data_IF_403719024022
#
_entry.id   IF_403719024022
#
_cell.length_a   1.000
_cell.length_b   1.000
_cell.length_c   1.000
_cell.angle_alpha   90.00
_cell.angle_beta   90.00
_cell.angle_gamma   90.00
#
_symmetry.space_group_name_H-M   'P 1'
#
loop_
_entity.id
_entity.type
_entity.pdbx_description
1 polymer ?
#
# COMPACT_ATOMS: atom_id res chain seq x y z
N UNK A 1 -1.85 22.08 -2.55
CA UNK A 1 -1.49 21.02 -1.54
C UNK A 1 -0.13 20.64 -1.69
N UNK A 2 0.45 20.13 -0.73
CA UNK A 2 2.14 19.78 -1.28
C UNK A 2 2.19 18.05 -1.23
N UNK A 3 2.52 18.05 -2.11
CA UNK A 3 2.99 16.40 -2.75
C UNK A 3 3.93 15.58 -1.57
N UNK A 4 3.09 14.63 -1.18
CA UNK A 4 4.25 14.02 -0.23
C UNK A 4 5.14 12.45 -0.51
N UNK A 5 4.38 12.37 -2.15
CA UNK A 5 5.11 11.52 -3.19
C UNK A 5 5.68 12.19 -4.68
N UNK A 6 6.39 12.43 -4.97
CA UNK A 6 7.31 12.93 -6.54
C UNK A 6 7.66 12.27 -7.12
N UNK A 7 7.01 11.63 -8.61
CA UNK A 7 7.48 10.55 -9.44
C UNK A 7 8.18 11.40 -10.78
N UNK A 8 9.60 11.44 -11.30
CA UNK A 8 9.52 12.35 -12.30
C UNK A 8 10.66 11.57 -13.12
N UNK A 9 9.83 11.01 -14.83
CA UNK A 9 10.91 10.60 -15.98
C UNK A 9 11.13 9.39 -15.25
N UNK A 10 10.73 8.59 -14.40
CA UNK A 10 10.83 7.29 -14.41
C UNK A 10 10.52 6.22 -15.36
N UNK A 11 12.10 5.76 -15.24
CA UNK A 11 11.99 4.71 -16.32
C UNK A 11 12.45 3.15 -15.98
N UNK A 12 12.12 2.16 -16.13
CA UNK A 12 12.55 0.82 -15.72
C UNK A 12 12.84 -0.51 -17.14
N UNK A 13 13.49 -1.08 -17.28
CA UNK A 13 13.44 -2.05 -18.20
C UNK A 13 13.54 -3.50 -17.74
N UNK A 14 13.22 -4.19 -18.06
CA UNK A 14 13.34 -5.62 -17.74
C UNK A 14 13.61 -6.53 -19.19
N UNK A 15 15.11 -6.94 -19.03
CA UNK A 15 15.17 -8.08 -20.51
C UNK A 15 14.61 -7.11 -22.17
N UNK A 16 15.16 -6.03 -21.77
CA UNK A 16 14.81 -5.15 -22.91
C UNK A 16 13.58 -4.44 -23.25
N UNK A 17 12.45 -5.00 -22.45
CA UNK A 17 10.55 -4.04 -22.42
C UNK A 17 10.64 -3.43 -21.09
N UNK A 18 10.45 -2.25 -21.71
CA UNK A 18 10.13 -1.45 -20.97
C UNK A 18 8.64 -1.50 -19.99
N UNK A 19 9.36 -1.76 -19.06
CA UNK A 19 7.86 -1.83 -17.56
C UNK A 19 7.30 0.11 -17.13
N UNK A 20 8.27 0.41 -17.55
CA UNK A 20 8.04 2.12 -17.51
C UNK A 20 8.95 3.00 -17.85
N UNK A 21 8.17 3.78 -18.67
CA UNK A 21 8.86 4.65 -19.53
C UNK A 21 8.70 6.08 -19.38
N UNK A 22 9.46 7.10 -18.69
CA UNK A 22 9.46 8.45 -18.35
C UNK A 22 7.85 8.28 -17.83
N UNK A 23 8.09 8.26 -16.99
CA UNK A 23 6.60 8.18 -15.74
C UNK A 23 6.72 8.98 -15.10
N UNK A 24 5.79 10.17 -15.07
CA UNK A 24 5.59 11.19 -13.85
C UNK A 24 4.39 10.89 -12.83
N UNK A 25 4.73 11.09 -12.02
CA UNK A 25 3.26 10.82 -11.03
C UNK A 25 3.66 11.80 -9.98
N UNK A 26 2.54 11.60 -8.95
CA UNK A 26 2.56 12.41 -7.94
C UNK A 26 1.16 11.58 -7.29
N UNK A 27 1.39 12.08 -5.55
CA UNK A 27 0.41 11.80 -4.96
C UNK A 27 0.88 13.10 -3.65
N UNK A 28 -0.59 13.78 -3.23
CA UNK A 28 -0.75 14.52 -2.66
C UNK A 28 -1.04 13.88 -0.91
N UNK A 29 -0.48 15.19 0.06
CA UNK A 29 -0.69 14.53 1.48
C UNK A 29 -2.30 14.32 1.63
N UNK A 30 -2.33 13.14 2.57
CA UNK A 30 -3.68 13.29 2.84
C UNK A 30 -4.58 12.29 1.97
N UNK A 31 -4.42 11.92 0.62
CA UNK A 31 -4.45 11.20 -0.56
C UNK A 31 -4.90 9.87 -0.62
N UNK A 32 -5.85 9.30 -0.83
CA UNK A 32 -6.57 7.64 -1.43
C UNK A 32 -6.23 7.82 -2.74
N UNK A 33 -5.71 7.75 -3.45
CA UNK A 33 -4.57 7.49 -4.61
C UNK A 33 -4.96 5.75 -5.48
N UNK A 34 -5.76 5.86 -5.95
CA UNK A 34 -6.04 4.48 -6.62
C UNK A 34 -5.37 4.52 -8.49
N UNK A 35 -4.40 3.73 -8.62
CA UNK A 35 -3.51 3.17 -9.80
C UNK A 35 -4.56 1.95 -10.77
N UNK A 36 -5.16 1.89 -11.58
CA UNK A 36 -5.73 0.89 -12.17
C UNK A 36 -4.92 1.09 -13.28
N UNK A 37 -5.13 0.01 -14.17
CA UNK A 37 -4.81 -0.35 -15.93
C UNK A 37 -5.08 -1.65 -16.09
N UNK A 38 -4.54 -2.20 -17.87
CA UNK A 38 -4.70 -3.61 -17.94
C UNK A 38 -3.07 -4.13 -17.03
N UNK A 39 -3.06 -5.61 -17.35
CA UNK A 39 -1.88 -6.31 -16.73
C UNK A 39 -1.00 -6.00 -17.79
N UNK A 40 0.25 -6.57 -16.86
CA UNK A 40 1.54 -5.71 -17.83
C UNK A 40 1.48 -3.85 -17.59
N UNK A 41 0.26 -3.16 -17.24
CA UNK A 41 1.00 -2.00 -17.33
C UNK A 41 1.39 -1.04 -16.58
N UNK A 42 2.66 -1.59 -16.38
CA UNK A 42 3.46 -1.54 -14.81
C UNK A 42 2.97 -1.36 -13.87
N UNK A 43 1.94 -1.03 -13.26
CA UNK A 43 1.36 -0.54 -12.01
C UNK A 43 2.44 -1.43 -10.48
N UNK A 44 2.61 -2.74 -10.54
CA UNK A 44 3.34 -3.42 -9.70
C UNK A 44 4.41 -2.74 -9.38
N UNK A 45 5.34 -2.44 -11.23
CA UNK A 45 6.24 -2.42 -10.73
C UNK A 45 6.53 -1.05 -10.36
N UNK A 46 5.70 -0.15 -10.98
CA UNK A 46 5.89 0.97 -9.85
C UNK A 46 5.94 1.08 -8.46
N UNK A 47 5.30 0.55 -7.70
CA UNK A 47 5.20 0.44 -6.39
C UNK A 47 6.71 -0.35 -6.03
N UNK A 48 6.81 -1.10 -6.91
CA UNK A 48 8.51 -2.03 -6.14
C UNK A 48 9.80 -1.22 -6.69
N UNK A 49 9.32 -0.04 -7.44
CA UNK A 49 10.24 1.08 -7.46
C UNK A 49 10.63 2.11 -6.25
N UNK A 50 9.28 2.64 -5.82
CA UNK A 50 8.90 3.44 -4.55
C UNK A 50 9.07 2.68 -3.71
N UNK A 51 9.40 1.36 -2.94
CA UNK A 51 9.58 0.91 -2.04
C UNK A 51 11.26 0.53 -2.41
N UNK A 52 11.50 0.20 -3.32
CA UNK A 52 13.25 0.42 -3.35
C UNK A 52 13.55 -1.41 -3.89
N UNK A 53 12.70 -2.15 -3.89
CA UNK A 53 12.51 -3.62 -4.59
C UNK A 53 13.49 -3.85 -5.80
N UNK A 54 12.62 -2.61 -6.60
CA UNK A 54 13.55 -2.25 -7.57
C UNK A 54 14.24 -1.38 -7.95
N UNK A 55 15.17 -1.29 -8.90
CA UNK A 55 15.77 -0.10 -9.37
C UNK A 55 15.45 0.50 -10.69
N UNK A 56 15.39 1.76 -10.52
CA UNK A 56 15.12 3.01 -11.66
C UNK A 56 16.45 2.38 -12.83
N UNK A 57 16.24 2.36 -14.07
CA UNK A 57 17.55 3.01 -14.87
C UNK A 57 17.51 4.23 -14.90
N UNK A 58 16.74 5.07 -14.89
CA UNK A 58 16.36 6.49 -14.77
C UNK A 58 15.16 7.39 -14.27
N UNK A 59 15.23 8.79 -14.07
CA UNK A 59 14.64 9.38 -13.27
C UNK A 59 14.65 9.30 -12.20
N UNK A 60 13.89 10.14 -11.10
CA UNK A 60 13.53 10.58 -9.57
C UNK A 60 12.82 10.40 -8.96
N UNK A 61 12.50 10.18 -7.56
CA UNK A 61 11.33 9.45 -6.74
C UNK A 61 11.83 10.79 -5.54
N UNK A 62 10.94 11.41 -5.20
CA UNK A 62 10.99 12.02 -3.64
C UNK A 62 9.67 11.94 -2.99
N UNK A 63 10.14 11.94 -2.04
CA UNK A 63 9.24 11.63 -0.55
C UNK A 63 9.14 12.34 0.34
N UNK A 64 8.67 13.71 0.28
CA UNK A 64 8.71 14.82 1.64
C UNK A 64 9.89 15.56 1.16
N UNK A 65 10.25 16.10 0.19
CA UNK A 65 11.39 16.74 -0.19
C UNK A 65 12.98 16.03 0.11
N UNK A 66 12.71 14.63 0.15
CA UNK A 66 13.93 13.55 0.50
C UNK A 66 13.90 12.94 -0.69
N UNK A 67 15.22 12.95 -1.64
CA UNK A 67 15.36 12.10 -2.77
C UNK A 67 15.48 10.25 -1.91
N UNK A 68 14.88 9.60 -2.16
CA UNK A 68 14.64 8.36 -1.97
C UNK A 68 15.40 7.20 -3.50
N UNK A 69 15.29 7.86 -4.40
CA UNK A 69 15.99 7.26 -5.58
C UNK A 69 17.01 6.46 -5.30
N UNK A 70 16.98 5.17 -5.56
CA UNK A 70 17.53 3.96 -5.04
C UNK A 70 17.89 3.42 -3.50
N UNK A 71 17.74 4.17 -2.86
CA UNK A 71 17.52 3.46 -1.53
C UNK A 71 16.74 2.14 -1.52
N UNK A 72 17.52 1.37 -0.50
CA UNK A 72 16.88 -0.14 -0.32
C UNK A 72 15.63 -0.24 1.13
N UNK A 73 15.22 -1.14 0.40
CA UNK A 73 13.93 -1.33 1.04
C UNK A 73 13.67 -1.30 2.67
N UNK A 74 14.67 -1.61 3.57
CA UNK A 74 14.56 -0.79 4.82
C UNK A 74 14.77 0.27 4.95
N UNK A 75 15.65 1.07 4.10
CA UNK A 75 15.89 2.44 4.01
C UNK A 75 14.37 3.42 3.66
N UNK A 76 13.96 3.21 2.91
CA UNK A 76 12.42 3.59 2.50
C UNK A 76 11.19 3.37 3.64
N UNK A 77 11.45 2.04 4.15
CA UNK A 77 10.36 1.89 5.54
C UNK A 77 10.71 3.09 6.39
N UNK A 78 11.89 3.20 6.75
CA UNK A 78 12.67 4.03 7.65
C UNK A 78 12.17 5.75 7.40
N UNK A 79 12.29 5.95 6.03
CA UNK A 79 11.82 6.96 5.98
C UNK A 79 10.43 7.37 6.20
N UNK A 80 9.15 6.17 6.49
CA UNK A 80 7.73 6.45 6.27
C UNK A 80 6.89 6.14 5.27
N UNK A 81 7.77 5.08 4.31
CA UNK A 81 6.51 4.51 3.34
C UNK A 81 6.57 2.79 3.79
N UNK A 82 5.66 2.33 3.93
CA UNK A 82 4.67 1.00 4.25
C UNK A 82 4.75 0.71 3.23
N UNK A 83 4.61 -0.96 2.63
CA UNK A 83 4.65 -2.02 1.07
C UNK A 83 3.53 -3.51 2.11
N UNK A 84 2.40 -3.01 1.26
CA UNK A 84 1.73 -4.59 1.99
C UNK A 84 2.47 -5.72 0.92
N UNK A 85 3.21 -6.57 0.99
CA UNK A 85 4.06 -7.84 -0.16
C UNK A 85 2.73 -8.46 -0.08
N UNK A 86 3.06 -9.28 -1.72
CA UNK A 86 2.06 -9.94 -2.48
C UNK A 86 1.80 -11.56 -1.53
N UNK A 87 3.28 -11.86 -0.99
CA UNK A 87 3.66 -12.98 -0.10
C UNK A 87 2.51 -12.39 1.47
N UNK A 88 2.44 -13.29 1.86
CA UNK A 88 1.75 -12.90 3.27
C UNK A 88 2.17 -13.07 4.45
N UNK A 89 2.72 -12.24 4.83
CA UNK A 89 3.76 -11.40 6.04
C UNK A 89 3.27 -12.04 7.37
N UNK A 90 2.42 -12.79 7.62
CA UNK A 90 1.77 -13.14 8.90
C UNK A 90 2.39 -14.53 9.18
N UNK A 91 2.06 -14.66 10.81
CA UNK A 91 3.04 -15.89 10.96
C UNK A 91 1.69 -16.79 11.77
N UNK A 92 1.15 -17.53 11.47
CA UNK A 92 0.45 -18.20 11.27
C UNK A 92 -0.04 -18.96 12.56
N UNK A 93 0.91 -19.45 13.55
CA UNK A 93 1.19 -20.16 14.03
C UNK A 93 1.45 -19.02 15.61
N UNK A 94 1.38 -17.80 15.67
CA UNK A 94 1.41 -16.79 16.59
C UNK A 94 -0.13 -16.20 16.77
N UNK A 95 -0.34 -15.73 17.64
CA UNK A 95 -2.02 -14.82 18.07
C UNK A 95 -1.60 -13.28 16.89
N UNK A 96 -2.76 -12.90 16.65
CA UNK A 96 -3.44 -11.69 16.14
C UNK A 96 -2.11 -10.78 16.86
N UNK A 97 -2.39 -10.75 18.54
CA UNK A 97 -1.45 -9.73 19.48
C UNK A 97 -0.09 -10.19 19.22
N UNK A 98 0.55 -11.35 19.04
CA UNK A 98 2.33 -11.26 18.99
C UNK A 98 2.02 -10.89 17.71
N UNK A 99 1.30 -11.00 16.45
CA UNK A 99 1.86 -10.57 15.17
C UNK A 99 2.22 -8.78 14.99
N UNK A 100 0.93 -8.71 15.65
CA UNK A 100 0.81 -7.27 15.53
C UNK A 100 2.58 -6.35 16.56
N UNK A 101 2.24 -6.99 17.86
CA UNK A 101 3.44 -6.99 18.83
C UNK A 101 5.00 -6.62 17.96
N UNK A 102 5.61 -7.85 16.79
CA UNK A 102 6.58 -8.43 16.61
C UNK A 102 6.69 -7.05 15.20
N UNK A 103 6.10 -6.24 14.56
CA UNK A 103 5.26 -5.32 13.70
C UNK A 103 5.48 -4.10 14.35
N UNK A 104 6.07 -3.92 15.83
CA UNK A 104 6.02 -2.52 15.87
C UNK A 104 8.00 -1.76 16.63
N UNK A 105 8.02 -0.82 15.88
CA UNK A 105 9.46 -0.54 15.43
C UNK A 105 10.06 -0.10 16.71
N UNK A 106 10.42 -1.24 17.61
CA UNK A 106 11.28 -0.52 19.14
C UNK A 106 12.77 -0.57 18.59
N UNK A 107 13.32 0.60 19.34
CA UNK A 107 14.50 -0.03 19.31
C UNK A 107 15.36 -1.10 19.95
N UNK A 108 15.26 -2.21 19.91
CA UNK A 108 15.65 -3.35 20.49
C UNK A 108 16.76 -3.66 20.38
N UNK A 109 17.61 -3.67 21.64
CA UNK A 109 19.28 -4.24 21.72
C UNK A 109 18.99 -5.57 21.62
N UNK A 110 19.87 -6.15 20.99
CA UNK A 110 19.82 -7.54 21.61
C UNK A 110 19.59 -8.41 23.06
N UNK A 111 20.04 -7.03 24.34
CA UNK A 111 19.92 -7.13 25.28
C UNK A 111 18.91 -6.88 25.88
N UNK A 112 18.05 -5.92 25.28
CA UNK A 112 16.84 -5.56 25.68
C UNK A 112 15.52 -6.06 25.58
N UNK A 113 16.09 -7.14 24.22
CA UNK A 113 14.90 -7.89 23.47
C UNK A 113 14.70 -9.61 24.86
N UNK A 114 15.92 -9.39 25.34
CA UNK A 114 15.32 -10.70 26.68
C UNK A 114 14.76 -10.14 27.69
N UNK A 115 14.69 -8.74 28.33
CA UNK A 115 13.97 -8.45 29.02
C UNK A 115 12.19 -7.57 28.69
N UNK A 116 12.05 -7.69 27.50
CA UNK A 116 10.70 -6.77 26.81
C UNK A 116 9.92 -7.12 27.88
N UNK A 117 9.63 -6.01 28.38
CA UNK A 117 7.89 -6.09 28.62
C UNK A 117 7.29 -5.00 28.49
N UNK A 118 6.04 -5.58 27.61
CA UNK A 118 5.08 -4.58 26.75
C UNK A 118 5.03 -3.30 27.09
N UNK A 119 5.27 -2.44 27.12
CA UNK A 119 5.18 -1.02 27.28
C UNK A 119 3.63 -0.69 27.27
N UNK A 120 3.20 0.23 28.16
CA UNK A 120 1.59 0.76 28.55
C UNK A 120 1.20 0.96 26.84
N UNK A 121 1.87 2.26 26.20
CA UNK A 121 2.11 2.53 24.92
C UNK A 121 2.03 1.31 23.59
N UNK A 122 2.48 0.45 23.30
CA UNK A 122 2.75 -1.06 23.51
C UNK A 122 1.25 -1.20 22.67
N UNK A 123 0.61 -1.73 23.92
CA UNK A 123 -0.71 -2.24 24.51
C UNK A 123 -1.87 -1.53 23.64
N UNK A 124 -1.79 -0.32 24.09
CA UNK A 124 -3.06 1.09 23.41
C UNK A 124 -2.47 0.94 21.73
N UNK A 125 -1.21 0.93 21.24
CA UNK A 125 -1.45 1.28 19.91
C UNK A 125 -1.76 -0.26 19.56
N UNK A 126 -1.57 -1.48 19.67
CA UNK A 126 -1.86 -2.78 19.54
C UNK A 126 -4.00 -2.41 19.24
N UNK A 127 -3.94 -2.35 20.89
CA UNK A 127 -5.85 -2.54 20.93
C UNK A 127 -6.23 -0.84 20.14
N UNK A 128 -5.41 -0.40 19.31
CA UNK A 128 -5.79 0.77 18.36
C UNK A 128 -6.19 0.29 17.45
N UNK A 129 -4.95 -0.40 16.68
CA UNK A 129 -4.61 -0.66 15.45
C UNK A 129 -5.49 -1.89 15.21
N UNK A 130 -6.25 -2.90 16.23
CA UNK A 130 -6.65 -3.79 16.08
C UNK A 130 -8.29 -3.65 16.37
N UNK A 131 -8.72 -2.73 16.75
CA UNK A 131 -9.57 -1.92 16.38
C UNK A 131 -10.04 -1.35 14.98
N UNK A 132 -9.20 -0.96 14.90
CA UNK A 132 -9.36 -0.10 13.36
C UNK A 132 -9.34 -1.60 12.18
N UNK A 133 -8.49 -2.47 12.13
CA UNK A 133 -8.62 -3.28 11.17
C UNK A 133 -9.62 -4.71 11.71
N UNK A 134 -10.87 -4.48 12.69
CA UNK A 134 -11.59 -4.89 12.94
C UNK A 134 -11.26 -6.90 13.43
N UNK A 135 -10.12 -6.67 14.19
CA UNK A 135 -9.72 -7.92 15.03
C UNK A 135 -9.85 -7.52 15.97
N UNK A 136 -10.10 -7.02 17.01
CA UNK A 136 -9.77 -6.92 18.56
C UNK A 136 -10.57 -8.38 19.33
N UNK A 137 -11.32 -8.42 18.47
CA UNK A 137 -12.00 -9.71 19.30
C UNK A 137 -11.33 -10.93 19.11
N UNK A 138 -10.40 -11.01 18.10
CA UNK A 138 -9.41 -12.18 17.44
C UNK A 138 -8.08 -12.00 17.81
N UNK A 139 -7.92 -11.12 18.97
CA UNK A 139 -6.32 -10.79 19.67
C UNK A 139 -5.84 -11.62 19.97
N UNK A 140 -6.39 -12.70 20.64
CA UNK A 140 -5.97 -14.03 21.06
C UNK A 140 -6.05 -14.98 20.54
N UNK A 141 -6.58 -15.15 18.96
CA UNK A 141 -6.63 -16.11 18.15
C UNK A 141 -5.72 -16.24 17.29
N UNK A 142 -4.91 -17.57 17.03
CA UNK A 142 -4.29 -17.77 16.09
C UNK A 142 -4.51 -17.61 14.74
N UNK A 143 -3.49 -16.56 14.12
CA UNK A 143 -3.58 -15.71 12.76
C UNK A 143 -4.17 -16.66 12.37
N UNK A 144 -3.72 -18.35 11.76
CA UNK A 144 -3.99 -19.39 11.33
C UNK A 144 -5.04 -19.64 10.34
N UNK A 145 -6.02 -19.16 11.74
CA UNK A 145 -7.57 -19.73 11.92
C UNK A 145 -8.19 -18.75 10.90
N UNK A 146 -7.74 -17.56 11.32
CA UNK A 146 -8.46 -16.48 10.71
C UNK A 146 -9.14 -16.67 8.71
N UNK A 147 -9.97 -15.77 8.60
CA UNK A 147 -10.56 -15.68 7.03
C UNK A 147 -9.49 -15.45 6.46
N UNK A 148 -9.46 -15.35 4.73
CA UNK A 148 -8.84 -14.41 3.90
C UNK A 148 -8.51 -13.04 4.16
N UNK A 149 -10.00 -12.94 4.18
CA UNK A 149 -10.10 -11.15 4.17
C UNK A 149 -9.48 -10.66 5.56
N UNK A 150 -9.57 -11.32 7.15
CA UNK A 150 -9.33 -11.20 8.33
C UNK A 150 -7.95 -10.93 7.95
N UNK A 151 -7.23 -12.08 7.24
CA UNK A 151 -5.59 -11.95 7.13
C UNK A 151 -5.44 -10.98 6.41
N UNK A 152 -5.91 -10.30 5.61
CA UNK A 152 -5.35 -8.91 4.80
C UNK A 152 -5.32 -8.01 5.44
N UNK A 153 -6.44 -7.68 6.40
CA UNK A 153 -6.62 -7.06 7.83
C UNK A 153 -5.75 -6.91 8.29
N UNK A 154 -5.04 -8.22 9.15
CA UNK A 154 -3.83 -8.19 9.81
C UNK A 154 -2.26 -7.55 9.42
N UNK A 155 -2.58 -8.30 7.61
CA UNK A 155 -1.64 -7.66 7.11
C UNK A 155 -1.19 -5.90 6.77
N UNK A 156 -2.80 -5.29 6.60
CA UNK A 156 -2.40 -3.78 7.11
C UNK A 156 -2.19 -3.84 8.28
N UNK A 157 -2.82 -4.30 9.38
CA UNK A 157 -2.42 -3.52 10.89
C UNK A 157 -0.93 -3.99 10.97
N UNK A 158 -0.29 -4.76 10.55
CA UNK A 158 1.31 -4.97 10.49
C UNK A 158 1.87 -3.64 9.94
N UNK A 159 1.23 -3.42 8.71
CA UNK A 159 1.76 -2.29 8.40
C UNK A 159 1.78 -0.66 9.40
N UNK A 160 0.60 -0.80 9.69
CA UNK A 160 -0.23 0.51 10.98
C UNK A 160 0.79 0.44 11.82
N UNK A 161 1.48 -0.86 12.64
CA UNK A 161 1.84 -0.92 13.80
C UNK A 161 3.33 0.41 13.36
N UNK A 162 3.93 0.15 12.23
CA UNK A 162 4.89 0.87 12.17
C UNK A 162 4.63 2.29 11.67
N UNK A 163 3.69 2.83 11.50
CA UNK A 163 3.10 4.09 11.82
C UNK A 163 3.66 4.78 10.36
N UNK A 164 3.53 4.20 8.76
CA UNK A 164 4.01 4.74 7.63
C UNK A 164 3.62 5.86 7.79
N UNK A 165 3.81 6.83 6.84
CA UNK A 165 3.12 7.93 6.40
C UNK A 165 2.36 7.78 5.13
N UNK A 166 3.20 7.08 4.00
CA UNK A 166 2.88 6.44 2.80
C UNK A 166 2.35 4.98 2.62
N UNK A 167 1.19 4.79 2.45
CA UNK A 167 0.95 2.76 2.74
C UNK A 167 0.67 2.24 1.03
N UNK A 168 1.77 1.54 0.52
CA UNK A 168 1.19 0.84 -0.88
C UNK A 168 0.93 -0.48 -0.69
N UNK A 169 -0.44 -0.57 -1.44
CA UNK A 169 -0.95 -1.80 -1.24
C UNK A 169 -1.52 -2.44 -2.83
N UNK A 170 -0.97 -3.23 -2.71
CA UNK A 170 -1.57 -4.00 -4.01
C UNK A 170 -2.57 -5.32 -3.79
N UNK A 171 -3.78 -4.76 -4.68
CA UNK A 171 -4.39 -5.71 -4.36
C UNK A 171 -5.25 -6.16 -2.74
N UNK A 172 -5.51 -5.58 -2.33
CA UNK A 172 -5.67 -5.65 -0.92
C UNK A 172 -7.52 -6.51 -0.64
N UNK A 173 -7.93 -6.49 -1.73
CA UNK A 173 -9.55 -7.02 -1.79
C UNK A 173 -9.53 -8.05 -2.73
N UNK A 174 -8.67 -8.65 -3.47
CA UNK A 174 -8.74 -9.67 -3.60
C UNK A 174 -9.11 -10.71 -3.14
N UNK A 175 -10.27 -12.00 -3.75
CA UNK A 175 -10.46 -13.14 -2.86
C UNK A 175 -11.58 -12.39 -1.62
N UNK A 176 -11.95 -11.43 -1.17
CA UNK A 176 -12.87 -11.12 0.01
C UNK A 176 -14.10 -11.30 -0.65
N UNK A 177 -15.06 -11.84 0.18
CA UNK A 177 -16.70 -11.36 0.07
C UNK A 177 -16.84 -10.07 0.32
N UNK A 178 -17.97 -9.75 -0.28
CA UNK A 178 -19.01 -8.59 -0.80
C UNK A 178 -18.77 -7.29 0.42
N UNK A 179 -18.79 -8.16 1.75
CA UNK A 179 -18.76 -7.51 3.18
C UNK A 179 -17.57 -7.54 3.34
N UNK A 180 -16.50 -8.06 3.06
CA UNK A 180 -15.36 -7.87 4.05
C UNK A 180 -15.29 -7.05 3.06
N UNK A 181 -15.11 -6.50 1.66
CA UNK A 181 -15.16 -6.19 0.89
C UNK A 181 -15.67 -4.08 1.21
N UNK A 182 -16.60 -4.25 1.85
CA UNK A 182 -17.08 -3.00 2.28
C UNK A 182 -16.46 -2.47 3.55
N UNK A 183 -16.25 -3.30 4.44
CA UNK A 183 -15.58 -3.25 5.56
C UNK A 183 -14.02 -2.78 4.87
N UNK A 184 -13.63 -3.05 4.53
CA UNK A 184 -11.72 -2.99 3.76
C UNK A 184 -11.95 -1.19 2.83
N UNK A 185 -13.35 -0.95 2.18
CA UNK A 185 -13.17 0.05 2.11
C UNK A 185 -13.67 1.51 3.04
N UNK A 186 -14.67 0.72 4.25
CA UNK A 186 -14.28 2.13 5.69
C UNK A 186 -12.64 1.97 6.39
N UNK A 187 -12.31 0.72 6.44
CA UNK A 187 -10.53 0.72 6.67
C UNK A 187 -9.89 1.96 6.28
N UNK A 188 -9.86 1.35 5.05
CA UNK A 188 -8.79 2.18 3.97
C UNK A 188 -9.49 3.91 4.21
N UNK A 189 -10.64 4.41 4.27
CA UNK A 189 -10.68 5.81 3.92
C UNK A 189 -10.42 6.07 5.40
N UNK A 190 -10.65 5.47 6.60
CA UNK A 190 -10.10 5.82 7.95
C UNK A 190 -8.53 6.24 8.05
N UNK A 191 -7.69 5.16 7.63
CA UNK A 191 -6.41 4.76 7.36
C UNK A 191 -5.61 6.31 6.74
N UNK A 192 -6.89 6.60 5.61
CA UNK A 192 -6.21 7.81 4.65
C UNK A 192 -6.36 9.43 5.57
N UNK A 193 -7.09 9.09 6.46
CA UNK A 193 -6.97 10.69 7.43
C UNK A 193 -6.07 10.71 8.20
N UNK A 194 -5.00 11.24 7.41
CA UNK A 194 -3.72 11.39 8.30
C UNK A 194 -2.40 10.73 7.82
N UNK A 195 -2.71 9.53 6.41
CA UNK A 195 -2.03 8.93 5.91
C UNK A 195 -1.95 9.11 4.48
N UNK A 196 -1.22 9.05 3.20
CA UNK A 196 -1.78 8.61 1.94
C UNK A 196 -1.60 6.78 1.80
N UNK A 197 -2.24 7.08 0.81
CA UNK A 197 -2.62 5.77 0.26
C UNK A 197 -2.28 5.36 -1.16
N UNK A 198 -1.22 4.86 -1.64
CA UNK A 198 -2.00 4.07 -3.27
C UNK A 198 -1.80 2.65 -3.31
N UNK A 199 -3.12 2.75 -4.11
CA UNK A 199 -3.51 1.46 -3.54
C UNK A 199 -3.72 0.97 -5.41
N UNK A 200 -3.20 -0.11 -5.75
CA UNK A 200 -3.72 -1.21 -7.38
C UNK A 200 -4.54 -1.44 -6.84
N UNK A 201 -5.88 -1.89 -7.94
CA UNK A 201 -7.09 -2.32 -7.70
C UNK A 201 -7.18 -2.69 -9.32
N UNK A 202 -8.08 -3.48 -9.41
CA UNK A 202 -8.77 -4.04 -10.66
C UNK A 202 -10.62 -3.98 -10.46
N UNK A 203 -10.73 -3.87 -9.37
CA UNK A 203 -12.39 -4.11 -9.11
C UNK A 203 -12.91 -2.46 -9.23
N UNK A 204 -13.63 -2.26 -10.22
CA UNK A 204 -13.99 -0.64 -10.63
C UNK A 204 -15.20 -0.55 -9.35
N UNK A 205 -15.81 -1.20 -8.92
CA UNK A 205 -17.19 -1.29 -8.03
C UNK A 205 -16.43 -0.48 -6.66
N UNK A 206 -14.95 -0.87 -6.10
CA UNK A 206 -14.37 -1.24 -5.30
C UNK A 206 -13.66 0.30 -5.46
N UNK A 207 -13.20 0.81 -6.81
CA UNK A 207 -12.30 1.75 -6.79
C UNK A 207 -13.39 3.03 -6.79
N UNK A 208 -14.62 3.04 -7.28
CA UNK A 208 -15.78 3.97 -7.73
C UNK A 208 -16.21 4.56 -6.03
N UNK A 209 -16.62 3.44 -4.99
CA UNK A 209 -16.40 3.71 -3.77
C UNK A 209 -14.98 4.76 -2.60
N UNK A 210 -14.00 4.33 -3.46
CA UNK A 210 -12.87 4.92 -1.96
C UNK A 210 -11.91 5.63 -2.92
N UNK A 211 -11.73 5.66 -4.02
CA UNK A 211 -10.97 6.81 -5.15
C UNK A 211 -10.96 8.25 -4.38
N UNK A 212 -10.27 9.00 -4.25
CA UNK A 212 -10.28 10.47 -4.37
C UNK A 212 -9.95 10.71 -5.87
N UNK A 213 -8.61 10.26 -6.30
CA UNK A 213 -8.33 10.26 -7.30
C UNK A 213 -7.62 8.93 -8.10
N UNK A 214 -8.04 8.89 -9.44
CA UNK A 214 -7.30 7.41 -10.20
C UNK A 214 -6.71 8.19 -11.25
N UNK A 215 -5.89 7.14 -11.26
CA UNK A 215 -4.65 7.27 -12.70
C UNK A 215 -4.45 5.96 -12.99
N UNK A 216 -4.48 5.89 -14.32
CA UNK A 216 -4.91 5.13 -15.60
C UNK A 216 -3.54 5.34 -15.76
N UNK A 217 -2.89 3.51 -15.81
CA UNK A 217 -1.51 3.27 -16.51
C UNK A 217 -1.73 2.19 -17.54
N UNK A 218 -1.29 3.00 -18.51
CA UNK A 218 -0.84 1.89 -20.18
C UNK A 218 0.53 1.79 -20.64
N UNK A 219 1.14 0.58 -20.70
CA UNK A 219 2.35 0.10 -21.44
C UNK A 219 3.38 1.56 -20.45
N UNK A 220 3.84 0.97 -19.69
CA UNK A 220 4.22 1.92 -18.83
C UNK A 220 4.47 3.42 -18.86
N UNK A 221 3.51 3.68 -18.95
CA UNK A 221 3.19 5.47 -18.84
C UNK A 221 1.36 5.60 -18.51
N UNK A 222 1.68 7.06 -18.11
CA UNK A 222 0.35 7.46 -17.29
C UNK A 222 -0.36 7.99 -18.81
N UNK A 223 -1.80 7.03 -18.84
CA UNK A 223 -2.52 7.68 -19.45
C UNK A 223 -3.67 8.47 -19.66
N UNK A 224 -4.29 8.72 -18.41
CA UNK A 224 -5.14 9.36 -17.81
C UNK A 224 -4.93 9.57 -16.15
N UNK A 225 -5.77 10.86 -15.63
CA UNK A 225 -5.96 11.12 -14.36
C UNK A 225 -6.84 11.90 -13.70
N UNK A 226 -7.70 11.35 -12.97
CA UNK A 226 -8.59 12.40 -12.55
C UNK A 226 -9.68 11.70 -11.40
N UNK A 227 -10.87 12.40 -11.23
CA UNK A 227 -11.92 11.38 -10.85
C UNK A 227 -12.59 10.27 -11.42
N UNK A 228 -12.83 9.13 -11.10
CA UNK A 228 -13.26 7.98 -11.05
C UNK A 228 -14.30 8.86 -12.74
N UNK A 229 -14.99 8.99 -11.97
CA UNK A 229 -15.88 9.74 -13.12
C UNK A 229 -15.38 10.77 -14.62
N UNK A 230 -14.24 11.25 -14.51
CA UNK A 230 -13.66 11.80 -15.60
C UNK A 230 -12.72 10.44 -16.49
N UNK A 231 -12.05 9.80 -15.75
CA UNK A 231 -11.01 8.70 -15.98
C UNK A 231 -12.63 7.22 -16.79
N UNK A 232 -13.45 7.14 -16.22
CA UNK A 232 -14.69 6.23 -17.23
C UNK A 232 -15.29 6.96 -18.61
N UNK A 233 -15.08 8.12 -18.37
CA UNK A 233 -15.70 9.33 -19.54
C UNK A 233 -14.69 9.35 -20.74
N UNK A 234 -12.95 9.20 -20.11
CA UNK A 234 -11.82 9.37 -21.21
C UNK A 234 -11.90 8.40 -22.45
N UNK A 235 -11.98 8.79 -23.75
CA UNK A 235 -12.07 7.20 -24.90
C UNK A 235 -10.71 6.75 -24.83
N UNK A 236 -9.44 7.13 -24.27
CA UNK A 236 -8.45 6.52 -24.83
C UNK A 236 -8.56 5.36 -23.36
N UNK A 237 -9.04 5.49 -22.14
CA UNK A 237 -9.63 4.82 -21.14
C UNK A 237 -10.15 3.42 -21.40
N UNK A 238 -11.65 3.93 -22.38
CA UNK A 238 -12.64 3.32 -22.57
C UNK A 238 -11.92 2.11 -23.98
N UNK A 239 -11.05 2.86 -24.84
CA UNK A 239 -10.65 2.45 -25.83
C UNK A 239 -9.39 0.75 -25.49
N UNK A 240 -8.42 1.26 -24.30
CA UNK A 240 -7.70 0.29 -23.44
C UNK A 240 -8.29 -1.01 -23.07
N UNK A 241 -9.59 -0.54 -22.47
CA UNK A 241 -10.23 -1.74 -21.57
C UNK A 241 -11.30 -2.04 -22.33
N UNK A 242 -12.65 -2.22 -23.36
CA UNK A 242 -12.93 -2.38 -24.05
C UNK A 242 -12.02 -3.05 -25.76
N UNK A 243 -11.20 -2.56 -25.83
CA UNK A 243 -10.36 -2.67 -27.25
C UNK A 243 -9.41 -3.72 -26.96
N UNK A 244 -9.32 -4.67 -25.90
CA UNK A 244 -8.34 -5.87 -25.85
C UNK A 244 -9.15 -7.28 -25.49
#
# INVERSE_FOLDING_TARGET
>A
MENILSVRGLTVSFDGFKALDDLDFSVQQDELRVVIGPNGAGKTTLLDLICGKTRADSGSINFKGQDVTGMIEYQITRAGIGRKFQTPSIYQDLTVYENLEISYPEKRSVVGSLFFKSSSELVEKINTVAEQIFLVNQLQSKAGVLSHGQKQWLEIGLLLMQDPELLLLDEPVAGMSARERESTADLLRSVSRGRSVILIEHDMAFVEKIAQTVTVLHQGRMLAEGSMQDVQKDQRVIDVYLGA
#
